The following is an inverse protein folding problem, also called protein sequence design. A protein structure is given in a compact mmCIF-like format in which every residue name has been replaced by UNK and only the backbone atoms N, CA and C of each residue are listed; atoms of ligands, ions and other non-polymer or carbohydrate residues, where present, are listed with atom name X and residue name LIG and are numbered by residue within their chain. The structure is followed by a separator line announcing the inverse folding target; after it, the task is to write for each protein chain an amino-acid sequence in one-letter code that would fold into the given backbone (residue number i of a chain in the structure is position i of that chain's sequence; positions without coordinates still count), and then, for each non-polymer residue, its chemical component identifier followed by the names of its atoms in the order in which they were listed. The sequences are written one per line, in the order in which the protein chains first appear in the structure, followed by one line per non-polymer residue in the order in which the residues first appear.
data_IF_772556966880
#
_entry.id   IF_772556966880
#
_cell.length_a   1.000
_cell.length_b   1.000
_cell.length_c   1.000
_cell.angle_alpha   90.00
_cell.angle_beta   90.00
_cell.angle_gamma   90.00
#
_symmetry.space_group_name_H-M   'P 1'
#
loop_
_entity.id
_entity.type
_entity.pdbx_description
1 polymer ?
#
# COMPACT_ATOMS: atom_id res chain seq x y z
N UNK A 1 4.42 10.13 -7.42
CA UNK A 1 3.60 8.95 -7.76
C UNK A 1 2.99 8.68 -8.86
N UNK A 2 2.77 8.50 -10.28
CA UNK A 2 2.04 8.21 -10.95
C UNK A 2 0.55 8.24 -10.95
N UNK A 3 -0.16 8.97 -11.55
CA UNK A 3 -1.89 8.96 -11.90
C UNK A 3 -2.43 8.03 -12.59
N UNK A 4 -3.20 7.19 -12.53
CA UNK A 4 -4.01 6.22 -13.25
C UNK A 4 -4.41 6.92 -13.83
N UNK A 5 -4.54 6.13 -15.14
CA UNK A 5 -4.95 5.93 -16.24
C UNK A 5 -6.65 6.60 -16.37
N UNK A 6 -7.48 7.05 -17.60
CA UNK A 6 -8.38 7.57 -17.48
C UNK A 6 -9.09 6.03 -17.59
N UNK A 7 -8.78 4.82 -18.14
CA UNK A 7 -9.30 3.31 -18.23
C UNK A 7 -9.31 2.66 -17.20
N UNK A 8 -8.58 3.05 -16.61
CA UNK A 8 -8.58 2.04 -15.18
C UNK A 8 -9.30 2.62 -14.44
N UNK A 9 -9.56 4.40 -14.11
CA UNK A 9 -10.51 5.21 -13.29
C UNK A 9 -11.81 4.61 -13.76
N UNK A 10 -12.11 4.80 -15.13
CA UNK A 10 -13.49 4.56 -15.53
C UNK A 10 -14.02 2.66 -15.15
N UNK A 11 -12.84 2.11 -15.02
CA UNK A 11 -13.25 0.69 -14.79
C UNK A 11 -13.38 0.13 -13.39
N UNK A 12 -13.17 0.95 -12.23
CA UNK A 12 -13.19 1.16 -11.09
C UNK A 12 -14.54 2.17 -10.86
N UNK A 13 -14.71 2.79 -11.33
CA UNK A 13 -15.77 3.56 -11.00
C UNK A 13 -17.47 2.26 -11.06
N UNK A 14 -16.76 1.57 -12.74
CA UNK A 14 -17.89 0.55 -13.10
C UNK A 14 -17.93 -0.63 -12.02
N UNK A 15 -17.32 -0.79 -11.14
CA UNK A 15 -17.48 -1.50 -10.04
C UNK A 15 -18.97 -1.43 -9.02
N UNK A 16 -19.64 -0.02 -9.43
CA UNK A 16 -20.15 0.47 -8.49
C UNK A 16 -20.22 0.13 -6.81
N UNK A 17 -19.17 0.61 -6.31
CA UNK A 17 -18.44 0.41 -5.06
C UNK A 17 -18.89 1.43 -3.72
N UNK A 18 -19.71 1.04 -3.09
CA UNK A 18 -20.25 1.67 -1.78
C UNK A 18 -18.99 1.97 -1.20
N UNK A 19 -18.28 3.19 -1.44
CA UNK A 19 -17.51 3.95 -0.41
C UNK A 19 -17.80 4.34 1.11
N UNK A 20 -19.32 4.81 0.93
CA UNK A 20 -19.55 5.25 1.97
C UNK A 20 -20.05 3.86 3.40
N UNK A 21 -20.68 3.02 2.51
CA UNK A 21 -21.12 1.28 3.38
C UNK A 21 -19.57 1.01 3.67
N UNK A 22 -18.44 1.22 2.81
CA UNK A 22 -17.39 0.41 2.96
C UNK A 22 -16.42 1.54 4.47
N UNK A 23 -16.66 2.52 4.30
CA UNK A 23 -16.08 3.58 5.09
C UNK A 23 -16.72 3.03 7.05
N UNK A 24 -18.09 2.74 6.75
CA UNK A 24 -19.15 3.17 8.05
C UNK A 24 -18.93 1.43 8.67
N UNK A 25 -18.56 0.27 7.76
CA UNK A 25 -18.10 -0.73 8.01
C UNK A 25 -16.84 -1.15 9.22
N UNK A 26 -16.06 -0.41 8.61
CA UNK A 26 -14.48 -0.35 9.67
C UNK A 26 -15.01 1.41 10.89
N UNK A 27 -16.13 1.49 10.58
CA UNK A 27 -16.24 3.08 11.84
C UNK A 27 -15.69 4.23 11.89
N UNK A 28 -15.67 4.44 10.10
CA UNK A 28 -15.70 5.45 9.54
C UNK A 28 -16.24 6.05 8.55
N UNK A 29 -16.40 7.45 9.01
CA UNK A 29 -17.31 8.64 8.43
C UNK A 29 -16.70 8.74 7.05
N UNK A 30 -15.43 8.77 6.98
CA UNK A 30 -14.63 9.85 5.74
C UNK A 30 -13.67 9.12 5.86
N UNK A 31 -12.88 8.95 4.79
CA UNK A 31 -11.51 8.10 4.65
C UNK A 31 -10.12 9.29 4.73
N UNK A 32 -9.47 8.54 5.42
CA UNK A 32 -8.10 9.19 6.00
C UNK A 32 -7.26 9.01 5.08
N UNK A 33 -6.51 9.99 4.30
CA UNK A 33 -5.39 9.95 3.04
C UNK A 33 -5.62 11.18 2.20
N UNK A 34 -4.75 10.77 1.48
CA UNK A 34 -4.41 11.59 0.42
C UNK A 34 -5.86 12.40 -0.17
N UNK A 35 -6.26 13.78 0.06
CA UNK A 35 -7.17 14.62 -0.53
C UNK A 35 -7.55 14.28 -1.50
N UNK A 36 -8.62 14.12 -2.10
CA UNK A 36 -9.58 14.66 -3.35
C UNK A 36 -8.92 12.78 -4.10
N UNK A 37 -8.84 11.82 -3.70
CA UNK A 37 -8.86 10.19 -4.02
C UNK A 37 -10.19 9.73 -3.23
N UNK A 38 -10.14 9.05 -3.76
CA UNK A 38 -11.15 7.93 -3.39
C UNK A 38 -10.89 6.49 -2.75
N UNK A 39 -11.52 5.83 -2.18
CA UNK A 39 -11.24 4.46 -1.10
C UNK A 39 -10.33 3.59 -2.14
N UNK A 40 -10.76 3.51 -3.24
CA UNK A 40 -10.00 3.11 -3.89
C UNK A 40 -9.09 3.16 -4.59
N UNK A 41 -8.87 4.26 -5.14
CA UNK A 41 -7.70 4.90 -6.07
C UNK A 41 -6.63 4.82 -4.56
N UNK A 42 -7.06 5.33 -3.24
CA UNK A 42 -6.10 5.03 -2.07
C UNK A 42 -5.69 3.54 -2.19
N UNK A 43 -6.45 2.20 -1.90
CA UNK A 43 -6.12 1.27 -1.75
C UNK A 43 -5.27 0.44 -3.00
N UNK A 44 -5.30 0.84 -3.74
CA UNK A 44 -5.02 0.70 -5.13
C UNK A 44 -4.03 0.57 -6.20
N UNK A 45 -3.68 2.18 -5.87
CA UNK A 45 -2.83 3.10 -6.55
C UNK A 45 -2.19 4.00 -5.77
N UNK A 46 -2.27 4.50 -4.22
CA UNK A 46 -1.50 5.58 -3.61
C UNK A 46 -0.56 4.59 -2.62
N UNK A 47 0.71 4.99 -2.35
CA UNK A 47 1.58 4.72 -1.56
C UNK A 47 0.92 5.00 0.27
N UNK A 48 1.32 4.22 1.32
CA UNK A 48 1.00 4.57 2.52
C UNK A 48 2.22 4.72 3.85
N UNK A 49 2.17 4.98 4.65
CA UNK A 49 3.28 4.94 5.60
C UNK A 49 2.66 4.73 6.69
N UNK A 50 2.46 3.73 7.30
CA UNK A 50 1.67 3.06 8.48
C UNK A 50 2.61 3.02 9.82
N UNK A 51 2.29 3.61 10.63
CA UNK A 51 2.74 3.56 12.11
C UNK A 51 2.44 2.19 13.11
N UNK A 52 2.89 1.10 12.33
CA UNK A 52 2.61 0.14 13.01
C UNK A 52 2.88 -0.49 14.66
N UNK A 53 3.24 0.42 15.53
CA UNK A 53 4.28 0.59 16.79
C UNK A 53 4.33 1.56 17.39
N UNK A 54 4.20 2.22 18.55
CA UNK A 54 4.51 3.46 18.79
C UNK A 54 5.06 2.66 20.58
N UNK A 55 6.16 2.78 20.98
CA UNK A 55 6.39 2.46 22.54
C UNK A 55 7.52 3.75 23.04
N UNK A 56 7.33 3.67 23.88
CA UNK A 56 8.05 5.26 25.05
C UNK A 56 7.60 5.31 26.15
N UNK A 57 8.02 5.83 27.54
CA UNK A 57 7.94 6.14 28.47
C UNK A 57 7.48 5.32 29.37
N UNK A 58 7.12 4.98 30.45
CA UNK A 58 6.69 4.43 31.45
C UNK A 58 5.18 3.23 31.05
N UNK A 59 5.49 2.11 30.97
CA UNK A 59 4.55 0.95 30.59
C UNK A 59 4.10 0.25 31.32
N UNK A 60 4.23 0.27 32.64
CA UNK A 60 4.04 -0.42 33.74
C UNK A 60 2.44 0.11 34.47
N UNK A 61 1.93 -0.55 35.41
CA UNK A 61 0.93 -0.26 36.48
C UNK A 61 1.12 0.85 36.70
N UNK A 62 -0.03 1.97 37.16
CA UNK A 62 0.21 3.18 37.71
C UNK A 62 0.52 3.77 36.53
N UNK A 63 1.22 5.44 37.58
CA UNK A 63 2.02 6.52 37.02
C UNK A 63 3.33 6.33 37.30
N UNK A 64 4.32 7.25 36.96
CA UNK A 64 5.72 7.57 37.56
C UNK A 64 5.71 8.75 36.54
N UNK A 65 6.11 9.67 37.08
CA UNK A 65 6.75 11.33 36.34
C UNK A 65 7.79 10.79 35.88
N UNK A 66 8.20 10.65 34.61
CA UNK A 66 9.86 10.32 34.40
C UNK A 66 9.89 10.75 32.34
N UNK A 67 10.80 11.72 32.08
CA UNK A 67 11.07 12.13 31.17
C UNK A 67 11.70 10.40 30.30
N UNK A 68 11.37 10.14 29.29
CA UNK A 68 11.48 8.51 28.61
C UNK A 68 12.75 9.30 28.24
N UNK A 69 13.86 8.15 28.56
CA UNK A 69 15.29 8.31 27.84
C UNK A 69 15.08 7.62 26.38
N UNK A 70 14.47 7.03 25.99
CA UNK A 70 14.42 6.16 24.71
C UNK A 70 12.73 6.18 24.10
N UNK A 71 12.49 6.61 22.96
CA UNK A 71 11.10 5.72 21.97
C UNK A 71 11.61 5.09 21.15
N UNK A 72 10.27 4.20 20.80
CA UNK A 72 10.66 3.77 19.49
C UNK A 72 9.44 3.24 18.40
N UNK A 73 9.27 3.66 17.42
CA UNK A 73 8.20 3.37 16.38
C UNK A 73 8.30 2.54 15.23
N UNK A 74 7.59 1.34 15.18
CA UNK A 74 7.89 0.45 13.91
C UNK A 74 6.94 0.73 12.70
N UNK A 75 7.30 0.99 11.51
CA UNK A 75 7.28 1.85 10.82
C UNK A 75 7.25 1.11 9.07
N UNK A 76 6.35 1.19 8.49
CA UNK A 76 6.18 0.49 6.81
C UNK A 76 6.02 1.56 5.70
N UNK A 77 6.01 0.83 4.58
CA UNK A 77 5.19 1.21 3.54
C UNK A 77 5.16 0.61 2.69
N UNK A 78 3.93 1.05 2.38
CA UNK A 78 3.49 0.69 1.20
C UNK A 78 3.28 0.80 -0.28
N UNK A 79 4.37 0.51 -1.24
CA UNK A 79 4.90 1.35 -2.39
C UNK A 79 3.83 1.15 -3.57
N UNK A 80 3.90 2.16 -4.30
CA UNK A 80 3.11 1.75 -5.51
C UNK A 80 3.85 1.70 -7.01
N UNK A 81 3.39 1.43 -8.49
CA UNK A 81 3.78 2.21 -9.29
C UNK A 81 5.43 1.62 -9.67
N UNK A 82 6.80 2.68 -9.88
CA UNK A 82 7.69 2.36 -10.31
C UNK A 82 8.39 3.32 -9.08
N UNK A 83 7.98 3.47 -7.80
CA UNK A 83 8.52 3.65 -6.68
C UNK A 83 10.14 2.81 -6.46
N UNK A 84 11.13 3.23 -6.31
CA UNK A 84 12.36 2.98 -5.60
C UNK A 84 12.46 2.59 -3.88
N UNK A 85 12.20 1.21 -3.42
CA UNK A 85 12.39 0.81 -2.05
C UNK A 85 13.78 1.83 -1.20
N UNK A 86 14.71 1.58 -1.87
CA UNK A 86 15.92 2.39 -1.72
C UNK A 86 15.59 3.91 -0.96
N UNK A 87 15.34 4.30 -1.99
CA UNK A 87 15.08 5.62 -2.25
C UNK A 87 13.93 6.56 -1.31
N UNK A 88 13.18 5.44 -1.24
CA UNK A 88 12.09 5.82 0.06
C UNK A 88 12.35 5.84 1.18
N UNK A 89 13.38 4.61 1.24
CA UNK A 89 14.17 4.25 2.58
C UNK A 89 15.21 5.57 3.11
N UNK A 90 15.44 5.87 2.58
CA UNK A 90 16.81 7.11 2.56
C UNK A 90 16.15 8.18 2.48
N UNK A 91 15.14 8.57 2.04
CA UNK A 91 14.18 9.88 1.92
C UNK A 91 13.54 10.02 3.43
N UNK A 92 13.09 8.58 3.64
CA UNK A 92 12.57 8.51 5.50
C UNK A 92 13.52 8.94 6.34
N UNK A 93 14.85 8.21 6.17
CA UNK A 93 15.87 8.61 7.36
C UNK A 93 16.65 10.27 7.48
N UNK A 94 16.27 10.42 6.05
CA UNK A 94 17.09 11.97 6.28
C UNK A 94 15.96 12.95 6.78
N UNK A 95 14.19 12.35 6.09
CA UNK A 95 13.37 13.20 7.20
C UNK A 95 13.04 13.01 8.46
N UNK A 96 13.65 11.97 8.96
CA UNK A 96 13.62 11.64 10.55
C UNK A 96 14.76 12.40 11.26
N UNK A 97 15.65 12.23 11.05
CA UNK A 97 16.66 12.71 11.24
C UNK A 97 17.36 14.07 11.27
N UNK A 98 16.60 15.21 9.84
CA UNK A 98 16.63 16.12 9.96
C UNK A 98 15.41 17.05 11.24
N UNK A 99 14.33 15.92 11.50
CA UNK A 99 13.37 16.15 12.58
C UNK A 99 13.50 16.10 13.83
N UNK A 100 14.79 15.48 14.28
CA UNK A 100 15.43 14.95 15.58
C UNK A 100 15.65 16.82 16.39
N UNK A 101 15.29 16.94 17.58
CA UNK A 101 16.22 17.58 18.54
C UNK A 101 17.31 17.60 18.81
N UNK A 102 18.49 18.38 18.59
CA UNK A 102 20.00 18.28 18.48
C UNK A 102 20.42 17.54 19.26
N UNK A 103 20.20 17.21 20.56
CA UNK A 103 20.30 16.28 21.96
C UNK A 103 20.10 14.54 21.48
N UNK A 104 19.46 14.66 20.44
CA UNK A 104 18.91 13.05 20.10
C UNK A 104 19.43 12.33 19.21
N UNK A 105 19.34 10.94 19.25
CA UNK A 105 19.42 10.16 18.02
C UNK A 105 19.27 9.03 17.64
N UNK A 106 18.88 8.46 16.01
CA UNK A 106 18.02 7.46 16.19
C UNK A 106 18.90 6.55 15.40
N UNK A 107 18.24 5.24 15.71
CA UNK A 107 18.92 4.24 15.00
C UNK A 107 17.90 3.08 14.15
N UNK A 108 18.35 2.57 13.05
CA UNK A 108 17.31 2.22 12.31
C UNK A 108 17.78 0.74 12.00
N UNK A 109 16.80 0.08 12.36
CA UNK A 109 16.49 -1.19 12.33
C UNK A 109 15.65 -1.89 11.27
N UNK A 110 16.04 -2.97 10.16
CA UNK A 110 15.27 -3.61 9.58
C UNK A 110 14.68 -3.17 8.38
N UNK A 111 15.87 -3.12 7.36
CA UNK A 111 16.03 -2.00 6.13
C UNK A 111 15.79 -2.78 4.97
N UNK A 112 14.90 -3.74 4.93
CA UNK A 112 14.05 -4.71 3.83
C UNK A 112 12.86 -4.29 3.20
N UNK A 113 13.16 -4.03 1.81
CA UNK A 113 12.12 -3.71 0.75
C UNK A 113 12.16 -3.98 -0.24
N UNK A 114 10.85 -4.40 -0.99
CA UNK A 114 11.06 -5.16 -2.08
C UNK A 114 9.59 -4.06 -3.36
N UNK A 115 10.08 -4.03 -4.68
CA UNK A 115 9.38 -2.84 -5.86
C UNK A 115 7.92 -3.55 -5.52
N UNK A 116 6.84 -2.78 -5.80
CA UNK A 116 5.63 -3.01 -5.98
C UNK A 116 5.67 -3.67 -7.32
N UNK A 117 4.67 -4.43 -8.21
CA UNK A 117 4.59 -5.51 -9.14
C UNK A 117 3.57 -4.72 -9.97
N UNK A 118 3.97 -4.11 -10.92
CA UNK A 118 3.01 -3.21 -12.20
C UNK A 118 2.95 -4.47 -13.35
N UNK A 119 1.79 -4.82 -13.82
CA UNK A 119 1.33 -5.61 -14.91
C UNK A 119 1.08 -5.20 -15.88
N UNK A 120 1.64 -5.17 -17.49
CA UNK A 120 0.55 -5.00 -18.44
C UNK A 120 -0.43 -5.76 -18.81
N UNK A 121 -1.49 -4.98 -18.67
CA UNK A 121 -2.84 -5.69 -18.79
C UNK A 121 -3.34 -5.96 -20.74
N UNK A 122 -1.94 -5.43 -21.31
CA UNK A 122 -2.38 -5.98 -22.74
C UNK A 122 -1.99 -7.21 -23.33
N UNK A 123 -1.46 -7.73 -22.43
CA UNK A 123 -0.86 -9.15 -22.97
C UNK A 123 -2.12 -10.09 -22.90
N UNK A 124 -2.42 -11.05 -24.25
CA UNK A 124 -3.51 -11.77 -24.27
C UNK A 124 -4.33 -12.70 -23.68
N UNK A 125 -3.50 -12.96 -22.43
CA UNK A 125 -3.83 -14.04 -21.33
C UNK A 125 -4.84 -13.45 -20.07
N UNK A 126 -4.53 -12.40 -19.92
CA UNK A 126 -5.34 -11.26 -19.31
C UNK A 126 -6.94 -11.05 -19.61
N UNK A 127 -7.01 -10.98 -21.02
CA UNK A 127 -8.28 -11.19 -21.61
C UNK A 127 -9.14 -12.46 -21.84
N UNK A 128 -8.13 -13.45 -22.30
CA UNK A 128 -8.60 -15.13 -22.15
C UNK A 128 -9.19 -15.39 -21.14
N UNK A 129 -8.45 -14.62 -19.60
CA UNK A 129 -8.94 -14.74 -18.24
C UNK A 129 -10.11 -14.22 -17.85
N UNK A 130 -10.06 -13.02 -18.41
CA UNK A 130 -11.18 -12.37 -17.69
C UNK A 130 -12.51 -13.01 -18.87
N UNK A 131 -12.51 -13.22 -20.18
CA UNK A 131 -13.57 -13.60 -20.81
C UNK A 131 -14.19 -15.17 -20.24
N UNK A 132 -13.27 -15.96 -19.80
CA UNK A 132 -13.25 -17.12 -19.50
C UNK A 132 -14.18 -17.12 -17.42
N UNK A 133 -14.01 -15.88 -17.19
CA UNK A 133 -14.52 -15.66 -16.06
C UNK A 133 -15.87 -15.12 -16.07
N UNK A 134 -16.39 -14.52 -16.74
CA UNK A 134 -17.14 -13.73 -17.16
C UNK A 134 -18.56 -14.34 -18.17
N UNK A 135 -18.03 -16.02 -18.33
CA UNK A 135 -18.67 -16.80 -18.91
C UNK A 135 -18.90 -17.61 -17.88
N UNK A 136 -18.20 -17.96 -17.02
CA UNK A 136 -18.66 -18.98 -15.74
C UNK A 136 -18.97 -18.25 -14.73
N UNK A 137 -18.99 -17.07 -14.42
CA UNK A 137 -20.22 -16.19 -12.93
C UNK A 137 -20.96 -15.03 -13.69
N UNK A 138 -21.73 -14.79 -12.75
CA UNK A 138 -23.07 -14.34 -13.44
C UNK A 138 -22.70 -12.65 -13.85
N UNK A 139 -21.34 -12.31 -12.82
CA UNK A 139 -21.39 -10.54 -12.95
C UNK A 139 -19.71 -10.39 -14.30
N UNK A 140 -19.74 -9.47 -14.85
CA UNK A 140 -18.78 -9.67 -15.94
C UNK A 140 -17.37 -9.14 -15.45
N UNK A 141 -16.03 -10.19 -14.81
CA UNK A 141 -14.87 -10.18 -14.50
C UNK A 141 -14.07 -8.67 -14.87
N UNK A 142 -13.45 -8.18 -13.80
CA UNK A 142 -12.97 -6.58 -13.80
C UNK A 142 -11.56 -7.05 -12.94
N UNK A 143 -11.01 -6.16 -13.70
CA UNK A 143 -9.49 -6.21 -13.25
C UNK A 143 -9.59 -5.01 -11.99
N UNK A 144 -8.72 -5.31 -11.10
CA UNK A 144 -8.66 -4.43 -9.85
C UNK A 144 -7.11 -4.34 -9.25
N UNK A 145 -6.81 -3.48 -8.66
CA UNK A 145 -5.60 -3.59 -7.98
C UNK A 145 -5.75 -4.05 -6.64
N UNK A 146 -4.43 -4.58 -5.87
CA UNK A 146 -4.42 -5.01 -4.88
C UNK A 146 -3.20 -4.29 -4.30
N UNK A 147 -4.13 -3.82 -2.62
CA UNK A 147 -2.87 -3.62 -1.87
C UNK A 147 -2.03 -4.45 -0.77
N UNK A 148 -2.25 -5.90 -1.19
CA UNK A 148 -1.70 -7.07 -0.70
C UNK A 148 -0.27 -7.05 -1.40
N UNK A 149 0.56 -7.72 -0.50
CA UNK A 149 2.07 -7.98 -0.74
C UNK A 149 2.30 -9.23 -1.10
N UNK A 150 2.84 -9.50 -2.75
CA UNK A 150 2.74 -10.88 -2.99
C UNK A 150 4.18 -11.01 -3.79
N UNK A 151 5.32 -10.72 -2.86
CA UNK A 151 7.03 -10.56 -3.68
C UNK A 151 7.36 -11.47 -4.81
N UNK A 152 6.47 -12.56 -4.70
CA UNK A 152 6.86 -13.81 -5.44
C UNK A 152 6.68 -13.77 -6.87
N UNK A 153 5.46 -12.80 -7.14
CA UNK A 153 4.60 -12.29 -8.19
C UNK A 153 6.03 -11.56 -8.96
N UNK A 154 6.46 -10.36 -8.18
CA UNK A 154 7.68 -9.32 -8.62
C UNK A 154 8.91 -10.52 -9.04
N UNK A 155 9.17 -11.19 -8.73
CA UNK A 155 10.43 -12.25 -8.59
C UNK A 155 10.61 -12.71 -9.82
N UNK A 156 9.13 -13.21 -10.37
CA UNK A 156 8.64 -14.06 -11.83
C UNK A 156 8.77 -13.44 -12.52
N UNK A 157 8.48 -11.65 -12.33
CA UNK A 157 8.33 -10.43 -13.68
C UNK A 157 10.20 -10.24 -13.93
N UNK A 158 10.68 -10.41 -13.08
CA UNK A 158 12.13 -9.43 -12.40
C UNK A 158 12.95 -10.53 -13.37
N UNK A 159 12.97 -11.97 -12.93
CA UNK A 159 13.69 -12.99 -12.44
C UNK A 159 13.63 -13.82 -14.25
N UNK A 160 12.48 -14.17 -14.33
CA UNK A 160 11.86 -14.86 -15.14
C UNK A 160 11.01 -13.95 -16.27
N UNK A 161 11.14 -12.99 -16.58
CA UNK A 161 10.51 -11.62 -17.38
C UNK A 161 8.62 -12.54 -17.61
N UNK A 162 8.44 -12.92 -16.70
CA UNK A 162 7.18 -13.67 -16.85
C UNK A 162 5.95 -12.87 -15.94
N UNK A 163 5.13 -12.54 -16.35
CA UNK A 163 3.66 -11.86 -16.04
C UNK A 163 2.66 -13.39 -14.86
N UNK A 164 2.64 -12.56 -13.83
CA UNK A 164 1.54 -13.80 -12.86
C UNK A 164 0.00 -13.17 -12.95
N UNK A 165 -0.43 -13.75 -13.46
CA UNK A 165 -2.17 -13.68 -13.14
C UNK A 165 -2.70 -14.05 -11.97
N UNK A 166 -3.31 -13.02 -11.20
CA UNK A 166 -4.17 -13.08 -9.63
C UNK A 166 -4.88 -13.60 -9.81
N UNK A 167 -5.69 -14.38 -9.87
CA UNK A 167 -7.41 -14.74 -10.30
C UNK A 167 -8.28 -15.05 -8.63
N UNK A 168 -9.21 -14.06 -8.16
CA UNK A 168 -10.10 -14.12 -7.04
C UNK A 168 -11.56 -14.19 -7.86
N UNK A 169 -12.24 -15.30 -7.30
CA UNK A 169 -13.76 -15.54 -7.48
C UNK A 169 -14.68 -15.19 -6.10
#
# INVERSE_FOLDING_TARGET
VSEISDVLRKQWESLCFNEAKFLNDVGLSEPAGEKGRTALEMLWSRPTCDVNGISGGYQGEGFKTVIASKASAKVSFRLVGKQDPQKVLSSFKEYVQESLPLDCSVNFLGEKGSKATEMSLSHPAFEKARDALSQEWPKPAKFIGSGGSIPIAGYFKEILDMDSLLIGF
#
